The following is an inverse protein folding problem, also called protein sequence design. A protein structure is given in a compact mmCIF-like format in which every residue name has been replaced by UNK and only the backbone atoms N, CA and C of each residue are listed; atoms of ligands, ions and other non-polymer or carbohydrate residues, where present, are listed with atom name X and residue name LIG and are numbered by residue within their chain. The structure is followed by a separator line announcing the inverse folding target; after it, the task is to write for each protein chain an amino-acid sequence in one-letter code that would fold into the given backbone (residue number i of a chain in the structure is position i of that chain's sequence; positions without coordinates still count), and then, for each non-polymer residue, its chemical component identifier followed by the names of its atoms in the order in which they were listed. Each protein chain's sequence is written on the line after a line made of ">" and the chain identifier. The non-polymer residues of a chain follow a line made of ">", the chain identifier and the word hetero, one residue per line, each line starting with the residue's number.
data_IF_005498822535
#
_entry.id   IF_005498822535
#
_cell.length_a   1.000
_cell.length_b   1.000
_cell.length_c   1.000
_cell.angle_alpha   90.00
_cell.angle_beta   90.00
_cell.angle_gamma   90.00
#
_symmetry.space_group_name_H-M   'P 1'
#
loop_
_entity.id
_entity.type
_entity.pdbx_description
1 polymer ?
#
# COMPACT_ATOMS: atom_id res chain seq x y z
N UNK A 1 48.13 -26.24 -44.26
CA UNK A 1 47.82 -27.46 -42.47
C UNK A 1 47.81 -26.34 -41.53
N UNK A 2 46.57 -26.21 -40.42
CA UNK A 2 46.08 -25.25 -40.02
C UNK A 2 46.30 -26.30 -38.36
N UNK A 3 47.00 -25.64 -37.55
CA UNK A 3 47.07 -26.21 -36.13
C UNK A 3 46.35 -25.70 -35.22
N UNK A 4 45.37 -26.12 -34.53
CA UNK A 4 44.60 -25.93 -33.62
C UNK A 4 45.55 -26.03 -32.51
N UNK A 5 45.38 -24.56 -31.56
CA UNK A 5 46.08 -24.69 -29.91
C UNK A 5 44.86 -24.44 -29.47
N UNK A 6 44.65 -25.76 -27.89
CA UNK A 6 43.77 -24.99 -27.09
C UNK A 6 44.12 -23.97 -26.20
N UNK A 7 42.73 -23.84 -25.56
CA UNK A 7 43.21 -21.90 -24.34
C UNK A 7 43.13 -23.13 -23.44
N UNK A 8 43.98 -22.14 -22.41
CA UNK A 8 43.89 -22.72 -20.70
C UNK A 8 42.82 -22.34 -20.23
N UNK A 9 42.07 -23.38 -20.04
CA UNK A 9 41.04 -23.65 -18.90
C UNK A 9 41.54 -23.12 -17.17
N UNK A 10 41.16 -22.75 -16.32
CA UNK A 10 41.41 -22.05 -15.10
C UNK A 10 40.44 -23.12 -14.33
N UNK A 11 40.80 -23.94 -13.69
CA UNK A 11 40.19 -24.89 -12.97
C UNK A 11 39.65 -23.77 -11.99
N UNK A 12 38.16 -23.85 -11.44
CA UNK A 12 37.88 -23.48 -10.33
C UNK A 12 37.03 -24.39 -9.41
N UNK A 13 38.52 -24.48 -8.59
CA UNK A 13 38.51 -25.77 -6.97
C UNK A 13 37.53 -24.64 -6.09
N UNK A 14 36.63 -24.70 -5.50
CA UNK A 14 36.19 -23.58 -4.23
C UNK A 14 36.49 -25.12 -3.33
N UNK A 15 37.42 -25.18 -1.88
CA UNK A 15 36.43 -25.10 -1.11
C UNK A 15 37.27 -24.45 0.15
N UNK A 16 36.36 -24.27 1.34
CA UNK A 16 36.49 -23.46 1.86
C UNK A 16 37.16 -24.33 3.78
N UNK A 17 37.68 -23.77 4.04
CA UNK A 17 38.58 -24.35 5.47
C UNK A 17 39.38 -23.36 6.21
N UNK A 18 38.28 -22.98 7.41
CA UNK A 18 38.76 -22.05 8.77
C UNK A 18 39.90 -22.75 9.41
N UNK A 19 41.26 -21.92 9.28
CA UNK A 19 41.92 -21.78 10.86
C UNK A 19 42.49 -20.56 10.86
N UNK A 20 41.86 -20.31 12.23
CA UNK A 20 42.43 -19.17 13.02
C UNK A 20 43.88 -19.69 13.75
N UNK A 21 44.94 -19.38 13.85
CA UNK A 21 45.68 -19.52 14.67
C UNK A 21 46.46 -18.26 14.28
N UNK A 22 46.43 -17.69 15.65
CA UNK A 22 47.46 -16.67 16.36
C UNK A 22 48.98 -17.16 16.41
N UNK A 23 49.65 -16.46 16.37
CA UNK A 23 51.42 -16.38 16.33
C UNK A 23 51.48 -15.24 16.13
N UNK A 24 51.71 -14.19 17.44
CA UNK A 24 52.62 -13.72 18.29
C UNK A 24 54.21 -13.76 17.79
N UNK A 25 55.23 -13.52 16.82
CA UNK A 25 56.66 -13.56 16.55
C UNK A 25 56.92 -12.18 16.52
N UNK A 26 57.34 -11.66 17.58
CA UNK A 26 58.59 -10.36 17.55
C UNK A 26 59.31 -11.17 16.53
N UNK A 27 59.48 -10.02 15.21
CA UNK A 27 60.86 -10.74 14.90
C UNK A 27 61.27 -9.21 13.86
N UNK A 28 61.81 -8.08 14.63
CA UNK A 28 62.23 -6.62 13.90
C UNK A 28 63.03 -6.83 13.46
N UNK A 29 63.46 -8.06 12.62
CA UNK A 29 64.89 -8.03 11.62
C UNK A 29 64.51 -8.71 10.64
N UNK A 30 63.32 -7.88 9.56
CA UNK A 30 63.06 -8.33 8.07
C UNK A 30 63.20 -7.38 7.24
N UNK A 31 63.51 -6.66 7.15
CA UNK A 31 64.20 -5.42 6.88
C UNK A 31 65.22 -5.44 5.72
N UNK A 32 65.89 -6.09 5.50
CA UNK A 32 67.51 -5.85 5.02
C UNK A 32 67.51 -6.74 3.86
N UNK A 33 66.84 -7.81 3.53
CA UNK A 33 66.84 -9.15 2.79
C UNK A 33 66.26 -9.35 1.82
N UNK A 34 65.05 -8.29 1.52
CA UNK A 34 64.12 -7.70 0.24
C UNK A 34 64.66 -7.24 -0.67
N UNK A 35 65.77 -6.77 -1.13
CA UNK A 35 66.07 -5.92 -1.96
C UNK A 35 66.71 -6.91 -3.35
N UNK A 36 67.45 -8.23 -2.84
CA UNK A 36 67.62 -9.27 -3.70
C UNK A 36 67.25 -10.47 -4.10
N UNK A 37 65.88 -10.67 -4.23
CA UNK A 37 64.97 -10.94 -4.43
C UNK A 37 63.88 -10.56 -6.24
N UNK A 38 64.53 -11.36 -7.42
CA UNK A 38 64.20 -10.32 -8.51
C UNK A 38 62.77 -10.56 -8.68
N UNK A 39 62.25 -11.11 -8.15
CA UNK A 39 60.63 -11.39 -8.22
C UNK A 39 60.08 -9.93 -7.32
N UNK A 40 60.59 -9.12 -6.46
CA UNK A 40 59.97 -8.05 -6.08
C UNK A 40 60.34 -6.77 -6.46
N UNK A 41 59.21 -6.43 -7.01
CA UNK A 41 58.48 -4.96 -7.58
C UNK A 41 58.06 -4.57 -6.51
N UNK A 42 58.50 -3.25 -6.34
CA UNK A 42 58.50 -2.37 -5.22
C UNK A 42 56.90 -1.82 -5.33
N UNK A 43 55.90 -1.65 -4.31
CA UNK A 43 55.05 -1.15 -4.68
C UNK A 43 55.34 0.16 -5.27
N UNK A 44 54.64 0.84 -6.12
CA UNK A 44 54.64 2.10 -7.01
C UNK A 44 54.27 3.27 -5.27
N UNK A 45 55.15 4.31 -5.35
CA UNK A 45 54.92 5.09 -4.22
C UNK A 45 53.24 5.53 -4.06
N UNK A 46 52.46 5.60 -5.19
CA UNK A 46 51.32 6.34 -5.43
C UNK A 46 50.55 4.61 -4.54
N UNK A 47 50.55 3.74 -4.66
CA UNK A 47 50.27 2.54 -4.03
C UNK A 47 50.53 2.59 -2.68
N UNK A 48 51.75 3.12 -2.50
CA UNK A 48 52.10 2.47 -0.73
C UNK A 48 51.49 3.88 -0.05
N UNK A 49 51.12 4.94 -0.41
CA UNK A 49 50.08 6.45 -0.17
C UNK A 49 48.72 5.20 -0.24
N UNK A 50 48.17 4.87 -0.86
CA UNK A 50 46.56 4.15 -0.64
C UNK A 50 46.21 3.87 0.19
N UNK A 51 47.32 2.67 0.48
CA UNK A 51 47.44 2.17 1.98
C UNK A 51 47.46 3.01 3.09
N UNK A 52 48.28 3.71 3.42
CA UNK A 52 48.64 4.58 4.53
C UNK A 52 47.49 5.81 4.84
N UNK A 53 46.20 5.71 4.07
CA UNK A 53 45.45 6.49 4.28
C UNK A 53 44.62 6.35 6.01
N UNK A 54 44.73 7.53 6.65
CA UNK A 54 44.54 7.73 8.08
C UNK A 54 42.71 7.36 7.85
N UNK A 55 42.26 6.37 9.25
CA UNK A 55 40.88 6.46 9.13
C UNK A 55 39.97 7.83 9.08
N UNK A 56 39.02 7.90 8.16
CA UNK A 56 38.01 9.32 8.03
C UNK A 56 37.22 9.05 9.32
N UNK A 57 37.68 10.70 9.79
CA UNK A 57 37.26 11.41 11.09
C UNK A 57 35.85 11.08 11.38
N UNK A 58 35.27 10.63 12.63
CA UNK A 58 34.15 10.14 13.39
C UNK A 58 32.64 10.72 12.62
N UNK A 59 33.06 12.07 12.43
CA UNK A 59 32.41 13.60 11.70
C UNK A 59 31.75 13.36 10.43
N UNK A 60 32.21 12.28 9.64
CA UNK A 60 32.21 11.96 8.59
C UNK A 60 31.63 11.20 8.21
N UNK A 61 32.01 10.05 9.43
CA UNK A 61 31.21 8.83 9.34
C UNK A 61 29.77 9.28 10.09
N UNK A 62 29.23 10.07 11.19
CA UNK A 62 28.26 10.60 11.50
C UNK A 62 27.44 11.26 10.36
N UNK A 63 27.78 12.29 9.59
CA UNK A 63 27.48 12.93 8.55
C UNK A 63 26.70 12.00 7.21
N UNK A 64 27.61 10.60 7.24
CA UNK A 64 27.16 10.22 6.31
C UNK A 64 25.93 9.05 6.54
N UNK A 65 25.78 8.41 7.87
CA UNK A 65 24.64 7.92 8.58
C UNK A 65 23.50 9.07 8.68
N UNK A 66 23.70 10.17 9.02
CA UNK A 66 22.68 11.27 8.76
C UNK A 66 22.41 11.36 6.99
N UNK A 67 22.93 11.69 6.60
CA UNK A 67 22.48 11.66 5.07
C UNK A 67 21.32 10.35 4.47
N UNK A 68 22.38 9.17 5.29
CA UNK A 68 21.68 7.74 4.58
C UNK A 68 19.92 7.96 5.08
N UNK A 69 20.21 8.20 6.65
CA UNK A 69 19.07 8.28 6.86
C UNK A 69 17.93 9.07 6.24
N UNK A 70 18.39 10.43 6.29
CA UNK A 70 17.33 11.49 5.75
C UNK A 70 16.76 10.93 4.14
N UNK A 71 17.77 10.16 3.35
CA UNK A 71 17.71 10.16 2.63
C UNK A 71 16.29 8.97 2.42
N UNK A 72 16.34 7.79 3.26
CA UNK A 72 15.40 6.91 3.51
C UNK A 72 14.23 7.43 4.06
N UNK A 73 13.61 8.44 4.91
CA UNK A 73 13.37 9.04 5.13
C UNK A 73 12.55 9.56 3.87
N UNK A 74 12.98 10.40 3.29
CA UNK A 74 12.78 11.38 1.97
C UNK A 74 12.24 10.18 1.12
N UNK A 75 12.59 9.13 1.01
CA UNK A 75 12.07 8.02 0.20
C UNK A 75 10.67 7.81 0.34
N UNK A 76 10.22 7.26 1.66
CA UNK A 76 9.14 6.56 2.25
C UNK A 76 8.18 7.78 2.18
N UNK A 77 8.73 9.56 2.50
CA UNK A 77 7.66 10.18 2.36
C UNK A 77 7.14 10.55 1.33
N UNK A 78 7.89 10.63 0.09
CA UNK A 78 7.79 10.56 -1.65
C UNK A 78 7.02 9.24 -1.69
N UNK A 79 6.79 8.87 -1.09
CA UNK A 79 6.40 6.82 -1.44
C UNK A 79 5.30 6.98 -1.21
N UNK A 80 4.85 7.82 0.10
CA UNK A 80 3.24 8.05 1.02
C UNK A 80 2.78 8.90 0.18
N UNK A 81 3.02 9.50 -0.28
CA UNK A 81 2.56 11.10 -1.05
C UNK A 81 2.16 10.88 -1.92
N UNK A 82 2.88 9.71 -3.17
CA UNK A 82 2.54 9.16 -4.22
C UNK A 82 1.47 8.21 -4.53
N UNK A 83 1.97 7.16 -3.33
CA UNK A 83 0.39 5.84 -3.37
C UNK A 83 -0.59 6.75 -3.18
N UNK A 84 -1.15 7.49 -2.60
CA UNK A 84 -2.03 8.49 -2.35
C UNK A 84 -2.53 8.68 -3.27
N UNK A 85 -1.79 8.90 -4.83
CA UNK A 85 -2.62 8.87 -6.48
C UNK A 85 -3.99 7.59 -6.14
N UNK A 86 -4.93 7.46 -5.57
CA UNK A 86 -6.54 7.42 -5.76
C UNK A 86 -6.09 6.08 -7.04
N UNK A 87 -6.04 4.89 -6.40
CA UNK A 87 -6.31 3.83 -7.44
C UNK A 87 -7.72 3.75 -8.44
N UNK A 88 -7.99 3.65 -9.37
CA UNK A 88 -8.41 4.30 -10.25
C UNK A 88 -10.03 3.60 -9.60
N UNK A 89 -10.97 5.28 -10.01
CA UNK A 89 -12.07 5.21 -9.30
C UNK A 89 -13.33 4.24 -10.53
N UNK A 90 -13.41 2.60 -10.19
CA UNK A 90 -14.27 2.08 -10.75
C UNK A 90 -15.74 2.34 -11.22
N UNK A 91 -15.82 2.33 -12.25
CA UNK A 91 -17.11 2.99 -12.80
C UNK A 91 -18.15 2.31 -13.21
N UNK A 92 -18.88 1.27 -12.43
CA UNK A 92 -19.82 0.24 -12.94
C UNK A 92 -20.85 1.22 -13.88
N UNK A 93 -20.83 0.42 -15.10
CA UNK A 93 -21.82 0.45 -16.04
C UNK A 93 -22.79 -1.18 -16.41
N UNK A 94 -24.47 -0.95 -16.21
CA UNK A 94 -25.14 -2.13 -16.53
C UNK A 94 -25.20 -2.32 -17.81
N UNK A 95 -24.74 -3.61 -18.74
CA UNK A 95 -24.72 -4.38 -19.84
C UNK A 95 -25.88 -4.46 -20.79
N UNK A 96 -26.69 -5.21 -19.82
CA UNK A 96 -28.03 -5.66 -19.95
C UNK A 96 -29.18 -4.71 -19.57
N UNK A 97 -30.53 -5.23 -20.45
CA UNK A 97 -31.42 -4.23 -19.96
C UNK A 97 -32.00 -5.49 -19.38
N UNK A 98 -32.99 -5.56 -18.01
CA UNK A 98 -33.76 -6.41 -16.97
C UNK A 98 -34.19 -7.90 -17.45
N UNK A 99 -34.47 -7.80 -19.24
CA UNK A 99 -35.17 -8.59 -20.12
C UNK A 99 -34.74 -9.71 -20.53
N UNK A 100 -33.24 -9.13 -20.54
CA UNK A 100 -32.78 -10.62 -21.40
C UNK A 100 -31.19 -11.35 -20.65
N UNK A 101 -31.38 -12.14 -19.54
CA UNK A 101 -31.17 -12.66 -18.45
C UNK A 101 -30.05 -14.28 -18.39
N UNK A 102 -29.94 -14.23 -20.21
CA UNK A 102 -29.42 -15.98 -19.99
C UNK A 102 -27.81 -16.31 -20.75
N UNK A 103 -27.24 -15.29 -19.90
CA UNK A 103 -25.49 -15.83 -20.33
C UNK A 103 -24.62 -15.76 -18.94
N UNK A 104 -24.12 -16.85 -18.21
CA UNK A 104 -23.28 -16.61 -17.09
C UNK A 104 -22.53 -15.22 -17.49
N UNK A 105 -22.38 -14.64 -16.71
CA UNK A 105 -21.35 -13.86 -17.33
C UNK A 105 -19.69 -14.14 -17.10
N UNK A 106 -19.18 -14.06 -18.22
CA UNK A 106 -18.00 -14.29 -18.43
C UNK A 106 -17.06 -12.90 -17.44
N UNK A 107 -16.19 -13.47 -16.79
CA UNK A 107 -15.22 -12.59 -16.11
C UNK A 107 -15.31 -11.11 -16.37
N UNK A 108 -15.40 -10.14 -15.31
CA UNK A 108 -15.88 -8.52 -15.21
C UNK A 108 -15.13 -8.07 -16.73
N UNK A 109 -15.35 -7.76 -17.75
CA UNK A 109 -14.73 -6.95 -19.14
C UNK A 109 -13.92 -5.51 -18.54
N UNK A 110 -13.15 -5.13 -18.70
CA UNK A 110 -13.01 -3.77 -18.55
C UNK A 110 -12.67 -3.40 -19.70
N UNK A 111 -13.68 -2.27 -19.47
CA UNK A 111 -13.94 -1.86 -21.01
C UNK A 111 -13.11 -0.78 -22.03
N UNK A 112 -12.76 0.50 -21.11
CA UNK A 112 -12.19 1.76 -21.00
C UNK A 112 -11.06 2.27 -20.01
N UNK A 113 -10.41 2.59 -20.48
CA UNK A 113 -9.31 3.77 -19.37
C UNK A 113 -9.87 5.21 -19.49
N UNK A 114 -10.25 5.43 -18.98
CA UNK A 114 -11.13 6.79 -19.00
C UNK A 114 -9.89 8.03 -18.55
N UNK A 115 -10.00 8.91 -18.73
CA UNK A 115 -9.62 9.90 -18.63
C UNK A 115 -9.60 10.18 -17.06
N UNK A 116 -8.29 10.94 -16.40
CA UNK A 116 -8.31 11.09 -14.93
C UNK A 116 -8.46 9.62 -13.67
N UNK A 117 -7.91 8.79 -14.21
CA UNK A 117 -7.12 7.51 -13.68
C UNK A 117 -8.84 6.92 -13.14
N UNK A 118 -9.69 6.72 -14.04
CA UNK A 118 -10.71 5.64 -13.82
C UNK A 118 -10.87 4.60 -14.85
N UNK A 119 -12.00 3.57 -14.65
CA UNK A 119 -11.96 2.52 -15.54
C UNK A 119 -13.14 1.99 -14.92
N UNK A 120 -13.87 2.10 -16.68
CA UNK A 120 -14.78 1.79 -16.88
C UNK A 120 -14.85 0.01 -16.92
N UNK A 121 -15.98 -0.31 -15.89
CA UNK A 121 -16.06 -1.78 -16.21
C UNK A 121 -17.77 -2.27 -16.50
N UNK A 122 -17.69 -3.28 -17.15
CA UNK A 122 -19.31 -3.46 -17.96
C UNK A 122 -19.18 -5.35 -17.64
N UNK A 123 -20.80 -5.12 -16.91
CA UNK A 123 -21.32 -6.33 -16.68
C UNK A 123 -20.77 -6.63 -15.25
N UNK A 124 -20.30 -5.82 -14.07
CA UNK A 124 -20.27 -5.99 -12.57
C UNK A 124 -21.71 -4.75 -12.11
N UNK A 125 -21.93 -5.34 -11.61
CA UNK A 125 -23.31 -4.10 -10.57
C UNK A 125 -21.90 -4.04 -9.02
N UNK A 126 -22.46 -2.72 -8.40
CA UNK A 126 -21.91 -2.86 -7.10
C UNK A 126 -22.87 -3.66 -6.32
N UNK A 127 -22.26 -4.27 -5.94
CA UNK A 127 -22.79 -5.67 -5.21
C UNK A 127 -23.75 -6.84 -5.71
N UNK A 128 -22.22 -7.33 -6.68
CA UNK A 128 -22.38 -8.61 -7.20
C UNK A 128 -22.32 -9.83 -5.89
N UNK A 129 -23.00 -10.66 -6.98
CA UNK A 129 -23.66 -12.45 -5.87
C UNK A 129 -22.36 -12.31 -5.07
N UNK A 130 -22.89 -13.17 -3.94
CA UNK A 130 -21.36 -12.98 -2.63
C UNK A 130 -21.24 -11.68 -2.02
N UNK A 131 -21.35 -10.48 -2.35
CA UNK A 131 -21.05 -9.42 -1.42
C UNK A 131 -22.22 -8.99 -0.35
N UNK A 132 -21.62 -8.89 0.91
CA UNK A 132 -22.68 -8.42 2.01
C UNK A 132 -22.97 -7.04 1.00
N UNK A 133 -24.19 -6.50 1.72
CA UNK A 133 -25.02 -4.80 1.23
C UNK A 133 -23.92 -3.55 2.49
N UNK A 134 -23.41 -4.73 3.37
CA UNK A 134 -22.49 -3.54 4.24
C UNK A 134 -21.01 -2.85 3.27
N UNK A 135 -20.41 -4.11 2.67
CA UNK A 135 -19.15 -3.53 1.94
C UNK A 135 -19.65 -2.91 0.69
N UNK A 136 -20.60 -2.28 0.36
CA UNK A 136 -21.05 -1.80 -0.77
C UNK A 136 -20.42 -0.07 0.03
N UNK A 137 -19.49 0.60 -0.97
CA UNK A 137 -19.17 1.68 -0.80
C UNK A 137 -20.51 3.01 -1.30
N UNK A 138 -20.77 3.71 -0.10
CA UNK A 138 -21.92 4.30 0.22
C UNK A 138 -21.24 6.22 -0.83
N UNK A 139 -22.27 5.79 -1.64
CA UNK A 139 -22.56 7.08 -2.21
C UNK A 139 -22.09 8.41 -1.55
N UNK A 140 -21.42 9.85 -1.93
CA UNK A 140 -21.21 11.14 -1.22
C UNK A 140 -22.54 11.35 -0.49
N UNK A 141 -23.60 10.73 -1.23
CA UNK A 141 -25.15 11.66 -0.79
C UNK A 141 -25.52 11.01 0.80
N UNK A 142 -25.52 9.43 0.39
CA UNK A 142 -25.61 8.65 1.64
C UNK A 142 -24.77 9.11 2.74
N UNK A 143 -23.40 9.01 2.18
CA UNK A 143 -22.25 9.55 3.18
C UNK A 143 -22.72 10.77 4.38
N UNK A 144 -23.18 11.93 3.46
CA UNK A 144 -23.86 13.45 4.18
C UNK A 144 -25.06 13.01 4.99
N UNK A 145 -25.88 11.61 4.20
CA UNK A 145 -27.40 12.12 5.08
C UNK A 145 -27.08 10.82 6.54
N UNK A 146 -26.16 9.71 6.39
CA UNK A 146 -25.65 9.71 7.90
C UNK A 146 -25.03 10.27 8.59
N UNK A 147 -24.11 11.08 7.71
CA UNK A 147 -23.43 11.72 9.45
C UNK A 147 -24.82 12.89 9.62
N UNK A 148 -25.44 13.72 9.21
CA UNK A 148 -26.77 14.46 9.54
C UNK A 148 -27.54 13.43 10.68
N UNK A 149 -27.99 12.67 10.05
CA UNK A 149 -28.61 11.46 10.87
C UNK A 149 -27.59 10.60 12.67
N UNK A 150 -26.46 10.81 12.42
CA UNK A 150 -25.68 10.71 13.45
C UNK A 150 -25.43 11.89 14.37
N UNK A 151 -25.43 13.07 13.63
CA UNK A 151 -25.53 14.51 14.63
C UNK A 151 -27.05 14.63 14.76
N UNK A 152 -28.07 14.24 14.49
CA UNK A 152 -29.58 14.44 15.20
C UNK A 152 -30.04 13.40 16.42
N UNK A 153 -29.43 12.00 15.77
CA UNK A 153 -29.24 11.70 17.25
C UNK A 153 -28.63 11.50 18.13
N UNK A 154 -27.32 12.24 18.44
CA UNK A 154 -26.35 12.44 19.28
C UNK A 154 -26.94 13.65 19.93
N UNK A 155 -27.39 14.75 19.18
CA UNK A 155 -28.22 16.10 19.95
C UNK A 155 -29.23 15.75 20.42
N UNK A 156 -30.48 14.81 20.02
CA UNK A 156 -31.82 14.02 20.70
C UNK A 156 -31.04 13.49 21.94
N UNK A 157 -29.69 12.60 22.04
CA UNK A 157 -29.62 12.18 23.20
C UNK A 157 -28.70 12.57 24.46
N UNK A 158 -27.98 13.85 23.91
CA UNK A 158 -28.00 14.99 25.02
C UNK A 158 -28.89 15.82 25.61
N UNK A 159 -30.26 16.11 24.75
CA UNK A 159 -30.80 16.87 25.18
C UNK A 159 -31.92 15.84 26.05
N UNK A 160 -32.11 14.72 25.90
CA UNK A 160 -33.02 13.68 26.58
C UNK A 160 -32.25 13.43 27.82
N UNK A 161 -30.71 13.58 28.15
CA UNK A 161 -29.65 13.53 29.05
C UNK A 161 -30.17 14.89 30.03
N UNK A 162 -30.23 16.05 29.19
CA UNK A 162 -31.07 17.11 29.76
C UNK A 162 -31.94 17.96 30.47
N UNK A 163 -32.98 16.42 30.61
CA UNK A 163 -34.14 16.80 30.91
C UNK A 163 -35.12 17.24 29.73
N UNK A 164 -34.49 17.39 29.00
CA UNK A 164 -35.43 18.28 27.66
C UNK A 164 -36.73 17.45 26.99
N UNK A 165 -37.32 17.04 27.22
CA UNK A 165 -38.69 15.90 26.32
C UNK A 165 -38.77 16.53 24.86
N UNK A 166 -38.24 15.53 23.92
CA UNK A 166 -38.61 16.00 22.44
C UNK A 166 -40.23 15.66 22.53
N UNK A 167 -41.02 15.89 22.09
CA UNK A 167 -42.49 16.06 21.63
C UNK A 167 -42.03 15.59 19.89
N UNK A 168 -41.51 14.40 19.63
CA UNK A 168 -41.51 14.28 18.25
C UNK A 168 -42.71 14.95 17.71
N UNK A 169 -43.00 15.65 17.27
CA UNK A 169 -43.92 16.54 15.96
C UNK A 169 -44.16 15.34 14.36
N UNK A 170 -44.77 14.50 14.61
CA UNK A 170 -44.78 13.69 13.64
C UNK A 170 -45.22 14.45 11.85
N UNK A 171 -44.80 13.92 10.67
CA UNK A 171 -44.88 14.62 10.09
C UNK A 171 -45.70 14.57 9.17
N UNK A 172 -46.16 15.13 8.25
CA UNK A 172 -47.69 15.07 7.77
C UNK A 172 -48.04 14.40 6.87
N UNK A 173 -47.10 12.94 6.57
CA UNK A 173 -47.23 11.88 5.51
C UNK A 173 -48.15 10.81 6.92
N UNK A 174 -47.05 10.65 7.93
CA UNK A 174 -47.58 10.00 9.24
C UNK A 174 -48.49 10.21 9.35
N UNK A 175 -49.25 11.35 9.73
CA UNK A 175 -50.13 11.97 9.88
C UNK A 175 -51.44 11.38 8.75
N UNK A 176 -51.51 11.52 7.76
CA UNK A 176 -52.56 11.01 6.96
C UNK A 176 -52.44 9.66 6.44
N UNK A 177 -51.45 8.90 6.54
CA UNK A 177 -51.39 7.40 6.68
C UNK A 177 -52.10 7.08 7.61
N UNK A 178 -52.07 7.37 9.51
CA UNK A 178 -52.52 7.40 10.33
C UNK A 178 -54.30 7.58 10.37
N UNK A 179 -54.55 8.70 9.59
CA UNK A 179 -56.08 8.88 9.08
C UNK A 179 -56.11 8.02 8.22
N UNK A 180 -55.76 7.43 6.94
CA UNK A 180 -56.22 6.42 6.32
C UNK A 180 -56.55 5.22 6.99
N UNK A 181 -55.36 4.79 7.64
CA UNK A 181 -55.74 3.81 8.93
C UNK A 181 -56.95 3.78 9.61
N UNK A 182 -57.43 4.96 10.27
CA UNK A 182 -58.39 5.03 10.95
C UNK A 182 -59.96 4.87 10.68
N UNK A 183 -59.69 5.72 8.93
CA UNK A 183 -60.66 5.67 7.82
C UNK A 183 -60.92 4.14 8.02
N UNK A 184 -60.09 3.09 7.85
CA UNK A 184 -59.92 1.71 7.37
C UNK A 184 -60.79 1.05 8.39
N UNK A 185 -60.03 0.86 9.72
CA UNK A 185 -60.48 0.79 11.15
C UNK A 185 -62.10 1.17 11.24
N UNK A 186 -62.24 2.19 11.05
CA UNK A 186 -64.05 2.26 11.28
C UNK A 186 -64.62 1.46 9.78
N UNK A 187 -63.89 1.36 8.51
CA UNK A 187 -64.92 0.80 7.65
C UNK A 187 -65.66 -0.50 7.78
N UNK A 188 -64.10 -1.21 8.59
CA UNK A 188 -64.08 -2.98 8.85
C UNK A 188 -65.61 -2.38 10.34
N UNK A 189 -65.50 -1.88 11.10
CA UNK A 189 -66.22 -2.05 12.33
C UNK A 189 -67.45 -1.71 11.86
N UNK A 190 -67.66 -1.13 10.67
CA UNK A 190 -69.36 -0.81 9.89
C UNK A 190 -70.10 -2.08 9.37
N UNK A 191 -69.17 -2.41 8.83
CA UNK A 191 -69.04 -3.78 7.94
C UNK A 191 -69.43 -5.20 8.36
N UNK A 192 -68.94 -5.18 9.88
CA UNK A 192 -69.48 -6.38 10.51
C UNK A 192 -68.26 -7.25 10.72
N UNK A 193 -67.26 -6.96 9.95
CA UNK A 193 -66.29 -8.34 9.87
C UNK A 193 -65.33 -8.49 11.23
#
# INVERSE_FOLDING_TARGET
>A
MTTYQPLPTSDIDSINQNQDRFSNSSNSNSIIQHETDPSYRPLRQSVQEEFNRPPPSIWKRLLLILALLIMAWLSIWLGKKGIKEKGPTIIYANRYSDEFKYRPAASPVITEYLSKNKIKIRGASLGGVGIEEKNIPLTNLQIKKQKEKKIQEAKNKAREKMGLRIKKRKSLKEKKKEEELKTLELEKRIKGL
#
